data_IF_233644869535
#
_entry.id   IF_233644869535
#
_cell.length_a   1.000
_cell.length_b   1.000
_cell.length_c   1.000
_cell.angle_alpha   90.00
_cell.angle_beta   90.00
_cell.angle_gamma   90.00
#
_symmetry.space_group_name_H-M   'P 1'
#
loop_
_entity.id
_entity.type
_entity.pdbx_description
1 polymer ?
#
# COMPACT_ATOMS: atom_id res chain seq x y z
N UNK A 1 15.84 7.58 9.24
CA UNK A 1 15.30 7.61 10.70
C UNK A 1 14.20 6.41 9.94
N UNK A 2 13.87 5.03 10.61
CA UNK A 2 12.96 4.30 10.49
C UNK A 2 11.50 3.98 11.61
N UNK A 3 10.28 4.46 10.54
CA UNK A 3 9.07 4.00 11.36
C UNK A 3 8.36 2.60 11.05
N UNK A 4 8.19 1.97 12.08
CA UNK A 4 7.47 0.93 11.48
C UNK A 4 6.38 0.97 12.27
N UNK A 5 5.09 -0.01 11.59
CA UNK A 5 4.03 0.24 12.22
C UNK A 5 3.56 -1.57 11.92
N UNK A 6 3.15 -1.82 13.14
CA UNK A 6 2.33 -3.48 13.22
C UNK A 6 1.38 -3.57 13.48
N UNK A 7 1.00 -4.70 12.60
CA UNK A 7 -0.93 -4.90 12.11
C UNK A 7 -1.11 -6.30 12.76
N UNK A 8 -2.41 -6.62 13.13
CA UNK A 8 -2.50 -7.23 13.99
C UNK A 8 -3.48 -8.82 12.99
N UNK A 9 -3.39 -8.00 11.74
CA UNK A 9 -3.23 -8.89 10.83
C UNK A 9 -2.83 -8.59 9.06
N UNK A 10 -3.41 -9.41 8.31
CA UNK A 10 -2.27 -9.08 7.27
C UNK A 10 -3.53 -8.58 6.21
N UNK A 11 -2.81 -8.13 5.12
CA UNK A 11 -3.70 -7.14 4.40
C UNK A 11 -2.94 -7.03 2.98
N UNK A 12 -4.11 -6.70 1.97
CA UNK A 12 -3.87 -6.50 0.99
C UNK A 12 -4.30 -4.94 0.57
N UNK A 13 -4.74 -4.37 1.34
CA UNK A 13 -5.55 -2.99 0.86
C UNK A 13 -4.79 -1.81 0.75
N UNK A 14 -4.64 -1.59 -0.52
CA UNK A 14 -3.56 -0.15 -1.01
C UNK A 14 -4.18 0.89 0.08
N UNK A 15 -5.16 1.10 0.09
CA UNK A 15 -5.60 2.59 0.36
C UNK A 15 -5.23 2.61 1.80
N UNK A 16 -4.88 1.36 2.68
CA UNK A 16 -4.84 1.46 4.12
C UNK A 16 -3.09 1.25 4.32
N UNK A 17 -2.23 1.10 3.16
CA UNK A 17 -0.81 0.91 3.03
C UNK A 17 -0.42 1.93 2.83
N UNK A 18 -1.15 2.35 1.93
CA UNK A 18 -0.74 4.06 1.07
C UNK A 18 -0.86 5.03 2.66
N UNK A 19 -1.86 4.85 3.49
CA UNK A 19 -2.22 5.25 4.49
C UNK A 19 -1.30 5.64 5.69
N UNK A 20 -0.95 4.28 5.74
CA UNK A 20 0.18 4.43 6.80
C UNK A 20 1.40 4.66 6.60
N UNK A 21 1.55 4.63 5.48
CA UNK A 21 3.51 5.32 4.66
C UNK A 21 3.32 6.42 4.63
N UNK A 22 2.08 7.37 4.28
CA UNK A 22 1.84 8.89 4.45
C UNK A 22 1.86 9.46 5.71
N UNK A 23 1.14 8.33 6.98
CA UNK A 23 1.14 8.89 8.35
C UNK A 23 2.70 8.54 8.51
N UNK A 24 3.82 7.87 8.24
CA UNK A 24 4.84 7.28 8.83
C UNK A 24 6.04 8.60 8.57
N UNK A 25 5.61 8.97 6.92
CA UNK A 25 6.36 9.80 6.41
C UNK A 25 5.64 11.42 7.22
N UNK A 26 4.90 11.40 7.40
CA UNK A 26 4.47 12.80 8.00
C UNK A 26 5.10 13.46 9.57
N UNK A 27 5.20 11.90 10.13
CA UNK A 27 6.09 12.04 11.70
C UNK A 27 7.90 12.49 11.00
N UNK A 28 8.31 11.55 10.48
CA UNK A 28 9.66 11.77 10.12
C UNK A 28 10.05 12.63 9.16
N UNK A 29 9.26 13.89 8.56
CA UNK A 29 9.57 14.59 7.57
C UNK A 29 9.65 15.75 8.40
N UNK A 30 11.16 16.67 7.96
CA UNK A 30 11.49 17.69 8.85
C UNK A 30 11.71 19.28 8.06
N UNK A 31 11.21 19.91 8.06
CA UNK A 31 10.99 21.19 6.55
C UNK A 31 12.59 21.60 6.44
N UNK A 32 12.98 21.77 6.01
CA UNK A 32 14.85 22.29 5.81
C UNK A 32 15.45 21.33 4.98
N UNK A 33 15.07 20.28 5.05
CA UNK A 33 16.06 19.11 4.49
C UNK A 33 16.12 18.23 3.35
N UNK A 34 16.81 18.10 2.41
CA UNK A 34 16.38 17.53 1.75
C UNK A 34 16.68 16.00 1.79
N UNK A 35 15.62 15.13 1.42
CA UNK A 35 15.62 13.51 1.34
C UNK A 35 15.28 13.20 0.37
N UNK A 36 16.40 11.99 -0.31
CA UNK A 36 16.87 11.70 -1.49
C UNK A 36 15.71 10.05 -2.13
N UNK A 37 15.18 9.33 -0.80
CA UNK A 37 14.61 8.13 -1.54
C UNK A 37 13.33 8.35 0.34
N UNK A 38 12.58 7.13 -0.01
CA UNK A 38 12.05 6.80 0.99
C UNK A 38 11.32 5.04 0.72
N UNK A 39 11.36 4.10 1.30
CA UNK A 39 11.05 2.56 1.14
C UNK A 39 9.75 2.64 2.35
N UNK A 40 9.02 1.54 1.61
CA UNK A 40 7.86 0.96 2.40
C UNK A 40 8.19 -0.97 2.45
N UNK A 41 8.63 -0.91 3.29
CA UNK A 41 9.21 -2.55 4.00
C UNK A 41 8.03 -3.15 4.53
N UNK A 42 7.47 -4.08 3.51
CA UNK A 42 6.40 -5.24 3.91
C UNK A 42 7.19 -6.22 4.78
N UNK A 43 6.84 -7.17 6.11
CA UNK A 43 7.01 -7.99 6.70
C UNK A 43 6.20 -9.41 6.69
N UNK A 44 6.57 -10.43 7.22
CA UNK A 44 5.69 -11.62 7.14
C UNK A 44 4.56 -11.70 6.33
N UNK A 45 4.77 -11.39 4.76
CA UNK A 45 3.84 -11.63 4.15
C UNK A 45 3.60 -13.16 3.52
N UNK A 46 2.16 -13.31 3.27
CA UNK A 46 1.35 -14.67 3.67
C UNK A 46 0.60 -14.58 2.42
N UNK A 47 0.43 -16.06 1.71
CA UNK A 47 -0.87 -16.50 1.05
C UNK A 47 -1.72 -16.21 1.64
N UNK A 48 -2.73 -15.82 0.95
CA UNK A 48 -4.73 -16.24 1.01
C UNK A 48 -4.70 -17.31 1.74
N UNK A 49 -4.98 -17.21 2.89
CA UNK A 49 -5.71 -18.77 3.76
C UNK A 49 -4.93 -19.29 4.81
N UNK A 50 -3.30 -18.80 4.44
CA UNK A 50 -2.41 -19.69 5.09
C UNK A 50 -2.26 -18.89 6.60
N UNK A 51 -3.17 -17.62 6.93
CA UNK A 51 -3.32 -16.90 7.69
C UNK A 51 -4.44 -17.54 8.64
N UNK A 52 -4.12 -17.98 10.16
CA UNK A 52 -5.46 -18.36 10.59
C UNK A 52 -6.09 -16.74 11.32
N UNK A 53 -7.28 -16.54 11.44
CA UNK A 53 -7.45 -15.20 12.02
C UNK A 53 -7.84 -15.57 13.33
N UNK A 54 -7.58 -14.58 14.33
CA UNK A 54 -8.16 -14.33 15.77
C UNK A 54 -9.48 -14.24 15.96
N UNK A 55 -10.25 -14.81 17.17
CA UNK A 55 -11.50 -15.23 16.71
C UNK A 55 -12.34 -13.62 17.13
N UNK A 56 -11.67 -12.95 17.83
CA UNK A 56 -11.96 -11.41 18.52
C UNK A 56 -11.43 -10.47 17.95
N UNK A 57 -10.20 -10.57 17.11
CA UNK A 57 -9.34 -9.77 16.37
C UNK A 57 -10.17 -8.96 15.44
N UNK A 58 -10.31 -7.76 15.27
CA UNK A 58 -10.69 -7.11 13.57
C UNK A 58 -9.95 -7.63 12.35
N UNK A 59 -10.31 -8.23 11.51
CA UNK A 59 -9.87 -8.58 10.81
C UNK A 59 -9.86 -7.82 9.01
N UNK A 60 -9.41 -7.69 8.20
CA UNK A 60 -9.60 -7.27 7.06
C UNK A 60 -11.02 -7.36 6.60
N UNK A 61 -12.01 -6.34 6.55
CA UNK A 61 -13.60 -6.39 5.77
C UNK A 61 -13.78 -7.13 4.33
N UNK A 62 -14.50 -7.90 4.01
CA UNK A 62 -14.90 -8.59 3.31
C UNK A 62 -15.22 -7.43 1.99
N UNK A 63 -15.69 -6.39 2.00
CA UNK A 63 -16.07 -5.19 1.19
C UNK A 63 -14.50 -4.90 0.83
N UNK A 64 -13.06 -4.71 1.24
CA UNK A 64 -11.93 -4.32 0.90
C UNK A 64 -11.61 -5.60 0.10
N UNK A 65 -11.68 -6.79 0.57
CA UNK A 65 -11.06 -8.10 -0.50
C UNK A 65 -12.17 -7.79 -2.36
N UNK A 66 -13.61 -7.93 -1.82
CA UNK A 66 -13.90 -7.19 -2.86
C UNK A 66 -13.52 -6.31 -3.89
N UNK A 67 -12.97 -5.01 -3.32
CA UNK A 67 -12.99 -3.74 -3.92
C UNK A 67 -11.12 -3.76 -4.67
N UNK A 68 -10.30 -4.66 -3.90
CA UNK A 68 -8.87 -5.41 -4.39
C UNK A 68 -8.91 -5.91 -5.54
N UNK A 69 -10.05 -7.28 -5.37
CA UNK A 69 -10.20 -7.77 -6.61
C UNK A 69 -11.00 -7.31 -7.81
N UNK A 70 -11.59 -6.23 -7.73
CA UNK A 70 -12.48 -5.14 -8.31
C UNK A 70 -11.05 -4.28 -9.52
N UNK A 71 -10.12 -4.11 -8.31
CA UNK A 71 -9.03 -3.25 -8.70
C UNK A 71 -8.53 -3.74 -9.74
N UNK A 72 -7.45 -4.86 -8.79
CA UNK A 72 -6.83 -5.54 -10.30
C UNK A 72 -7.41 -6.53 -11.26
N UNK A 73 -8.88 -6.52 -11.32
CA UNK A 73 -9.13 -7.19 -12.70
C UNK A 73 -9.30 -6.05 -13.50
N UNK A 74 -9.71 -4.84 -13.32
CA UNK A 74 -9.80 -3.41 -13.88
C UNK A 74 -7.58 -3.52 -14.54
N UNK A 75 -6.82 -3.28 -13.56
CA UNK A 75 -5.48 -3.45 -14.06
C UNK A 75 -4.96 -4.45 -15.12
N UNK A 76 -5.48 -5.82 -15.20
CA UNK A 76 -5.70 -6.69 -15.60
C UNK A 76 -6.01 -6.74 -16.96
N UNK A 77 -7.12 -6.18 -16.59
CA UNK A 77 -7.63 -5.81 -18.55
C UNK A 77 -6.85 -4.42 -18.99
N UNK A 78 -6.85 -3.35 -18.26
CA UNK A 78 -6.75 -2.30 -19.12
C UNK A 78 -4.88 -2.01 -19.06
N UNK A 79 -4.19 -2.68 -18.16
CA UNK A 79 -2.64 -2.50 -18.11
C UNK A 79 -2.46 -1.94 -16.75
N UNK A 80 -1.26 -2.55 -15.95
CA UNK A 80 -0.69 -2.12 -14.68
C UNK A 80 -0.76 -0.98 -14.23
N UNK A 81 -1.77 -0.24 -13.49
CA UNK A 81 -1.49 0.89 -12.95
C UNK A 81 -2.57 1.90 -13.54
N UNK A 82 -3.55 1.35 -14.69
CA UNK A 82 -4.58 2.17 -15.09
C UNK A 82 -5.52 2.74 -13.72
N UNK A 83 -5.67 1.59 -12.38
CA UNK A 83 -6.63 2.73 -11.62
C UNK A 83 -4.98 1.93 -10.58
N UNK A 84 -5.00 3.45 -9.63
CA UNK A 84 -4.08 3.72 -8.73
C UNK A 84 -4.75 4.27 -7.68
N UNK A 85 -4.51 4.86 -6.05
CA UNK A 85 -4.47 5.38 -5.14
C UNK A 85 -4.45 6.85 -5.70
N UNK A 86 -5.55 7.13 -5.52
CA UNK A 86 -5.86 9.05 -5.76
C UNK A 86 -4.68 9.99 -5.00
N UNK A 87 -4.20 9.37 -4.48
CA UNK A 87 -2.51 10.38 -4.15
C UNK A 87 -1.56 10.09 -5.05
N UNK A 88 -1.81 9.47 -6.56
CA UNK A 88 -0.55 8.68 -7.20
C UNK A 88 -1.25 9.81 -8.31
N UNK A 89 -0.96 10.36 -8.55
CA UNK A 89 -0.96 11.80 -9.98
C UNK A 89 -0.84 10.61 -11.33
N UNK A 90 -1.98 10.67 -12.35
CA UNK A 90 -2.06 10.07 -13.31
C UNK A 90 -0.61 9.52 -14.26
N UNK A 91 0.03 11.29 -14.23
CA UNK A 91 1.34 11.14 -14.76
C UNK A 91 2.37 11.44 -13.83
N UNK A 92 2.84 10.81 -12.79
CA UNK A 92 3.93 11.60 -11.89
C UNK A 92 5.60 11.80 -12.74
N UNK A 93 6.08 12.99 -12.27
CA UNK A 93 7.37 13.72 -12.87
C UNK A 93 8.44 12.39 -12.31
N UNK A 94 8.42 12.02 -11.07
CA UNK A 94 8.85 11.54 -10.61
C UNK A 94 9.36 10.20 -10.27
N UNK A 95 8.32 9.18 -11.24
CA UNK A 95 8.71 7.73 -12.06
C UNK A 95 9.85 7.78 -12.84
N UNK A 96 10.55 6.68 -12.36
CA UNK A 96 11.60 5.97 -13.37
C UNK A 96 11.13 5.25 -14.77
N UNK A 97 11.01 6.50 -15.68
CA UNK A 97 10.78 6.01 -16.98
C UNK A 97 10.88 4.68 -17.31
N UNK A 98 10.14 3.99 -17.30
CA UNK A 98 10.52 2.33 -18.02
C UNK A 98 10.41 2.34 -19.58
N UNK A 99 11.64 2.43 -20.46
CA UNK A 99 12.02 1.86 -21.60
C UNK A 99 11.03 1.15 -21.67
N UNK A 100 11.07 0.89 -23.35
CA UNK A 100 9.64 -0.12 -24.02
C UNK A 100 10.50 -1.44 -23.89
#
# INVERSE_FOLDING_TARGET
MCQSSVRRYPTNDVRLMTQYATEAVSRIFRPGFRYSKAEVLLMDICQPGEFTDDLFAVNQPVSSDRLMAALDSINGKWGRGTLCTGSVPVTPDWGMGHAP
#
